data_IF_103558335739
#
_entry.id   IF_103558335739
#
_cell.length_a   1.000
_cell.length_b   1.000
_cell.length_c   1.000
_cell.angle_alpha   90.00
_cell.angle_beta   90.00
_cell.angle_gamma   90.00
#
_symmetry.space_group_name_H-M   'P 1'
#
loop_
_entity.id
_entity.type
_entity.pdbx_description
1 polymer ?
#
# COMPACT_ATOMS: atom_id res chain seq x y z
N UNK A 1 4.25 -2.25 -25.31
CA UNK A 1 4.21 -1.35 -24.11
C UNK A 1 5.17 -1.67 -23.33
N UNK A 2 6.17 -0.58 -23.36
CA UNK A 2 7.47 -0.59 -22.62
C UNK A 2 7.23 -0.95 -21.11
N UNK A 3 7.35 -2.36 -20.61
CA UNK A 3 7.90 -2.60 -19.00
C UNK A 3 8.57 -1.45 -18.35
N UNK A 4 8.01 -0.69 -17.47
CA UNK A 4 8.80 -0.17 -16.87
C UNK A 4 9.37 -0.97 -15.58
N UNK A 5 10.70 -0.50 -15.60
CA UNK A 5 11.62 -1.52 -14.58
C UNK A 5 11.02 -1.71 -12.94
N UNK A 6 11.19 -3.10 -13.09
CA UNK A 6 10.52 -3.79 -11.55
C UNK A 6 11.18 -3.01 -10.48
N UNK A 7 12.56 -2.90 -10.76
CA UNK A 7 13.39 -2.10 -9.32
C UNK A 7 13.35 -0.72 -9.03
N UNK A 8 13.05 -0.77 -7.80
CA UNK A 8 13.47 0.97 -7.10
C UNK A 8 11.91 1.73 -7.56
N UNK A 9 11.28 1.46 -7.32
CA UNK A 9 9.51 2.08 -7.69
C UNK A 9 9.22 3.21 -7.04
N UNK A 10 9.55 2.83 -5.82
CA UNK A 10 9.67 4.44 -5.02
C UNK A 10 11.29 4.74 -4.37
N UNK A 11 11.76 5.87 -4.58
CA UNK A 11 12.56 6.56 -3.77
C UNK A 11 12.88 5.49 -2.06
N UNK A 12 14.22 5.55 -1.86
CA UNK A 12 14.51 4.69 -0.35
C UNK A 12 14.20 6.03 0.66
N UNK A 13 14.88 7.22 0.04
CA UNK A 13 14.15 7.98 1.55
C UNK A 13 12.77 7.98 1.57
N UNK A 14 11.82 7.93 0.96
CA UNK A 14 10.06 7.96 0.56
C UNK A 14 9.61 6.55 2.22
N UNK A 15 10.75 5.39 1.60
CA UNK A 15 10.29 4.31 2.16
C UNK A 15 10.81 4.16 3.54
N UNK A 16 11.84 4.57 3.84
CA UNK A 16 12.64 5.27 5.08
C UNK A 16 11.38 6.10 5.79
N UNK A 17 11.36 7.16 5.25
CA UNK A 17 10.19 8.22 6.31
C UNK A 17 8.66 7.57 6.18
N UNK A 18 8.41 6.50 5.52
CA UNK A 18 7.32 6.22 5.56
C UNK A 18 7.16 5.39 6.56
N UNK A 19 8.15 4.30 7.09
CA UNK A 19 8.29 3.49 8.34
C UNK A 19 8.77 4.35 9.60
N UNK A 20 9.55 5.62 9.54
CA UNK A 20 9.87 6.66 10.44
C UNK A 20 8.54 6.67 11.14
N UNK A 21 7.49 7.03 10.17
CA UNK A 21 6.29 7.76 10.49
C UNK A 21 4.95 6.83 11.17
N UNK A 22 5.21 5.81 10.19
CA UNK A 22 4.41 4.89 11.09
C UNK A 22 4.94 4.26 12.47
N UNK A 23 6.06 4.30 12.73
CA UNK A 23 6.40 4.44 14.80
C UNK A 23 6.16 5.05 15.27
N UNK A 24 6.30 6.87 14.86
CA UNK A 24 5.67 7.63 15.50
C UNK A 24 4.16 7.81 15.75
N UNK A 25 3.20 7.49 14.71
CA UNK A 25 1.90 7.35 15.02
C UNK A 25 1.23 6.36 15.50
N UNK A 26 1.66 4.90 15.29
CA UNK A 26 1.33 3.97 15.60
C UNK A 26 2.65 3.21 16.22
N UNK A 27 3.18 3.30 17.38
CA UNK A 27 4.37 2.27 18.07
C UNK A 27 4.34 0.87 18.24
N UNK A 28 2.94 0.67 18.65
CA UNK A 28 2.63 -0.58 18.79
C UNK A 28 1.89 -1.50 17.93
N UNK A 29 2.02 -0.95 16.76
CA UNK A 29 1.01 -0.69 15.39
C UNK A 29 1.25 -3.06 15.59
N UNK A 30 0.04 -3.27 15.27
CA UNK A 30 -0.34 -4.86 15.19
C UNK A 30 -1.66 -5.08 14.66
N UNK A 31 -2.16 -5.82 14.81
CA UNK A 31 -3.31 -6.52 13.30
C UNK A 31 -3.19 -5.95 11.96
N UNK A 32 -4.02 -5.98 11.01
CA UNK A 32 -4.00 -6.07 9.66
C UNK A 32 -3.99 -4.55 9.62
N UNK A 33 -3.06 -4.63 8.40
CA UNK A 33 -2.31 -3.25 7.84
C UNK A 33 -2.94 -3.17 6.36
N UNK A 34 -3.19 -2.56 5.21
CA UNK A 34 -3.43 -2.27 4.18
C UNK A 34 -2.07 -1.18 3.45
N UNK A 35 -1.52 -1.76 2.79
CA UNK A 35 -0.84 -0.65 1.60
C UNK A 35 -1.43 -0.75 0.01
N UNK A 36 -2.15 0.38 -0.24
CA UNK A 36 -2.46 1.37 -1.27
C UNK A 36 -1.81 1.36 -2.66
N UNK A 37 -2.00 0.90 -4.04
CA UNK A 37 -0.71 0.99 -4.77
C UNK A 37 0.50 0.25 -4.20
N UNK A 38 0.57 -0.93 -4.01
CA UNK A 38 1.69 -1.80 -3.67
C UNK A 38 3.00 -1.41 -4.20
N UNK A 39 2.67 -1.75 -5.60
CA UNK A 39 3.43 -1.62 -6.35
C UNK A 39 4.80 -2.92 -6.50
N UNK A 40 5.66 -2.80 -6.32
CA UNK A 40 6.67 -4.39 -5.94
C UNK A 40 6.89 -4.72 -4.06
N UNK A 41 6.36 -4.02 -3.36
CA UNK A 41 6.19 -4.87 -2.25
C UNK A 41 7.26 -3.99 -1.09
N UNK A 42 8.46 -3.22 -1.55
CA UNK A 42 9.52 -2.34 -0.82
C UNK A 42 8.91 -2.12 0.23
N UNK A 43 8.03 -1.35 0.19
CA UNK A 43 7.33 -0.68 1.27
C UNK A 43 6.58 -2.14 2.44
N UNK A 44 6.31 -2.95 1.43
CA UNK A 44 5.29 -4.61 2.51
C UNK A 44 6.55 -4.86 3.13
N UNK A 45 7.41 -4.79 2.35
CA UNK A 45 8.91 -6.11 3.28
C UNK A 45 9.20 -5.24 4.35
N UNK A 46 9.44 -3.93 4.59
CA UNK A 46 10.17 -3.03 5.79
C UNK A 46 8.88 -3.43 6.79
N UNK A 47 7.55 -2.77 6.50
CA UNK A 47 6.48 -3.38 7.67
C UNK A 47 6.64 -4.63 8.15
N UNK A 48 6.54 -5.49 7.48
CA UNK A 48 6.81 -6.93 8.18
C UNK A 48 7.69 -6.78 8.84
N UNK A 49 8.72 -6.82 8.56
CA UNK A 49 9.94 -6.50 9.60
C UNK A 49 10.29 -5.50 10.52
N UNK A 50 9.36 -4.84 10.77
CA UNK A 50 9.27 -3.46 11.82
C UNK A 50 8.12 -4.01 12.59
N UNK A 51 6.84 -4.12 12.14
CA UNK A 51 5.55 -4.57 12.76
C UNK A 51 4.82 -5.90 12.61
N UNK A 52 4.35 -6.16 13.67
CA UNK A 52 3.84 -7.63 13.76
C UNK A 52 2.18 -7.49 13.32
N UNK A 53 2.07 -7.55 12.09
CA UNK A 53 1.08 -7.40 11.49
C UNK A 53 0.53 -8.25 10.23
N UNK A 54 -0.78 -8.46 9.68
CA UNK A 54 -1.38 -9.32 8.56
C UNK A 54 -1.57 -8.15 7.67
N UNK A 55 -0.51 -8.45 6.08
CA UNK A 55 -0.34 -7.71 4.97
C UNK A 55 -1.92 -7.73 4.31
N UNK A 56 -2.08 -7.18 3.72
CA UNK A 56 -3.05 -6.66 2.51
C UNK A 56 -2.70 -5.66 1.89
N UNK A 57 -2.87 -5.79 0.18
CA UNK A 57 -1.75 -4.89 -0.85
C UNK A 57 -3.05 -4.96 -1.83
N UNK A 58 -3.05 -3.56 -2.44
CA UNK A 58 -4.04 -3.87 -3.78
C UNK A 58 -3.16 -2.45 -4.50
N UNK A 59 -3.57 -2.92 -6.26
CA UNK A 59 -3.26 -1.87 -6.84
C UNK A 59 -3.56 -2.43 -8.35
N UNK A 60 -3.51 -1.59 -8.99
CA UNK A 60 -4.32 -1.42 -10.70
C UNK A 60 -3.60 -3.07 -11.63
N UNK A 61 -2.54 -3.81 -10.78
CA UNK A 61 -1.86 -4.70 -11.65
C UNK A 61 -1.04 -5.39 -10.04
N UNK A 62 -0.93 -7.04 -10.43
CA UNK A 62 -0.14 -7.90 -9.59
C UNK A 62 1.47 -8.31 -9.97
N UNK A 63 1.46 -7.97 -11.44
CA UNK A 63 2.39 -8.74 -11.83
C UNK A 63 3.86 -7.81 -11.49
N UNK A 64 3.40 -6.83 -9.97
CA UNK A 64 4.82 -6.23 -10.16
C UNK A 64 5.58 -6.86 -8.69
N UNK A 65 4.33 -7.36 -7.86
CA UNK A 65 4.70 -7.93 -6.75
C UNK A 65 5.39 -9.10 -6.76
N UNK A 66 6.49 -8.33 -5.40
CA UNK A 66 7.96 -9.30 -5.55
C UNK A 66 8.17 -10.12 -4.02
N UNK A 67 7.37 -9.59 -2.95
CA UNK A 67 6.87 -10.39 -1.52
C UNK A 67 6.33 -11.89 -1.71
N UNK A 68 7.27 -12.17 -0.91
CA UNK A 68 6.78 -14.24 -1.32
C UNK A 68 5.46 -14.10 -0.08
N UNK A 69 4.00 -14.24 -0.28
CA UNK A 69 3.08 -14.59 0.67
C UNK A 69 2.47 -13.45 -0.01
N UNK A 70 2.87 -12.33 -0.30
CA UNK A 70 1.44 -11.27 0.04
C UNK A 70 0.85 -11.72 -1.46
N UNK A 71 -0.67 -11.53 -1.95
CA UNK A 71 -1.16 -11.58 -2.64
C UNK A 71 -1.98 -10.29 -3.12
N UNK A 72 -1.86 -9.49 -4.22
CA UNK A 72 -2.17 -8.42 -4.28
C UNK A 72 -3.95 -8.37 -4.95
N UNK A 73 -4.82 -7.73 -4.20
CA UNK A 73 -6.20 -7.85 -5.17
C UNK A 73 -6.15 -6.50 -6.02
N UNK A 74 -6.16 -6.83 -7.08
CA UNK A 74 -6.49 -6.11 -8.34
C UNK A 74 -7.58 -5.22 -8.56
N UNK A 75 -7.44 -3.92 -8.55
CA UNK A 75 -8.28 -2.97 -8.19
C UNK A 75 -8.07 -1.27 -8.75
N UNK A 76 -8.95 -0.98 -9.44
CA UNK A 76 -8.26 0.86 -10.25
C UNK A 76 -9.27 1.40 -9.33
N UNK A 77 -8.35 2.43 -9.00
CA UNK A 77 -9.01 3.42 -8.02
C UNK A 77 -9.62 4.45 -8.65
N UNK A 78 -9.59 4.42 -9.83
CA UNK A 78 -10.09 5.48 -10.61
C UNK A 78 -11.83 5.13 -10.88
N UNK A 79 -12.20 3.57 -10.98
CA UNK A 79 -13.18 3.03 -11.46
C UNK A 79 -14.17 2.23 -10.12
N UNK A 80 -13.07 1.71 -9.28
CA UNK A 80 -13.69 0.38 -8.50
C UNK A 80 -13.57 0.64 -7.21
N UNK A 81 -14.70 0.15 -6.05
CA UNK A 81 -14.59 0.72 -4.60
C UNK A 81 -13.25 -0.23 -4.50
N UNK A 82 -12.96 -0.24 -2.95
CA UNK A 82 -11.89 -1.26 -2.56
C UNK A 82 -12.26 -2.35 -2.11
N UNK A 83 -12.22 -3.67 -2.23
CA UNK A 83 -12.34 -4.91 -1.95
C UNK A 83 -12.22 -5.00 -0.71
N UNK A 84 -12.84 -4.63 0.31
CA UNK A 84 -12.28 -4.41 1.65
C UNK A 84 -13.60 -3.79 2.48
N UNK A 85 -13.94 -4.74 3.77
CA UNK A 85 -15.19 -3.88 4.95
C UNK A 85 -14.25 -2.90 5.57
N UNK A 86 -15.45 -2.00 5.69
CA UNK A 86 -15.57 -0.54 6.55
C UNK A 86 -14.48 -1.30 7.54
N UNK A 87 -13.52 0.30 8.33
CA UNK A 87 -13.00 0.49 9.45
C UNK A 87 -12.35 -1.10 9.99
N UNK A 88 -11.81 -1.94 9.03
CA UNK A 88 -10.58 -3.40 8.48
C UNK A 88 -9.70 -3.34 9.05
N UNK A 89 -9.23 -1.79 8.88
CA UNK A 89 -7.41 -1.91 9.27
C UNK A 89 -7.15 -0.79 10.19
N UNK A 90 -5.81 -1.62 10.92
CA UNK A 90 -5.62 -0.41 11.85
C UNK A 90 -4.26 0.34 11.18
N UNK A 91 -3.97 0.10 10.23
CA UNK A 91 -2.70 1.06 9.50
C UNK A 91 -3.32 0.73 8.11
N UNK A 92 -3.25 1.62 7.81
CA UNK A 92 -3.28 2.19 5.72
C UNK A 92 -2.22 2.90 5.09
N UNK A 93 -1.29 2.32 4.58
CA UNK A 93 -0.60 3.26 3.45
C UNK A 93 -0.68 3.05 2.21
N UNK A 94 -0.76 4.70 1.84
CA UNK A 94 -0.69 4.93 0.63
C UNK A 94 0.59 6.08 -0.34
N UNK A 95 1.49 5.48 -0.65
CA UNK A 95 2.44 6.12 -0.96
C UNK A 95 2.63 6.49 -2.51
N UNK A 96 2.98 7.52 -2.96
CA UNK A 96 3.17 7.41 -4.41
C UNK A 96 1.75 6.99 -5.73
N UNK A 97 0.50 7.56 -5.05
CA UNK A 97 -0.31 6.74 -5.96
C UNK A 97 -1.60 8.15 -5.99
N UNK A 98 -1.87 8.67 -5.31
CA UNK A 98 -2.93 9.78 -5.23
C UNK A 98 -2.65 11.00 -6.41
N UNK A 99 -1.62 11.21 -6.67
CA UNK A 99 -1.09 12.07 -8.11
C UNK A 99 -1.45 11.29 -9.71
N UNK A 100 -1.16 10.09 -9.49
CA UNK A 100 -2.06 9.70 -10.67
C UNK A 100 -3.29 8.83 -10.45
N UNK A 101 -4.11 9.84 -9.86
CA UNK A 101 -5.66 9.37 -9.56
C UNK A 101 -6.46 10.52 -10.15
N UNK A 102 -7.56 10.03 -11.47
CA UNK A 102 -8.77 11.42 -11.41
C UNK A 102 -8.98 12.00 -10.43
N UNK A 103 -9.94 11.52 -9.67
CA UNK A 103 -10.34 11.71 -8.17
C UNK A 103 -9.60 10.97 -7.32
N UNK A 104 -8.42 11.61 -6.51
CA UNK A 104 -8.16 11.38 -5.74
C UNK A 104 -9.04 11.41 -4.21
N UNK A 105 -9.71 12.55 -4.37
CA UNK A 105 -10.96 12.69 -3.11
C UNK A 105 -11.79 11.38 -3.18
N UNK A 106 -12.41 10.80 -4.47
CA UNK A 106 -13.35 9.47 -4.18
C UNK A 106 -12.47 8.78 -3.41
N UNK A 107 -10.96 8.24 -3.88
CA UNK A 107 -10.28 7.21 -3.38
C UNK A 107 -10.08 7.44 -1.92
N UNK A 108 -9.59 9.23 -1.68
CA UNK A 108 -9.23 9.14 -0.26
C UNK A 108 -10.83 8.90 0.69
N UNK A 109 -12.10 9.22 0.17
CA UNK A 109 -13.15 8.64 1.07
C UNK A 109 -13.30 7.39 0.61
N UNK A 110 -13.27 6.43 0.18
CA UNK A 110 -13.10 4.73 0.39
C UNK A 110 -12.05 4.57 0.69
N UNK A 111 -10.35 5.03 0.78
CA UNK A 111 -9.63 4.71 1.97
C UNK A 111 -10.33 4.41 3.52
N UNK A 112 -11.18 5.68 3.79
CA UNK A 112 -11.54 6.12 5.29
C UNK A 112 -12.93 5.46 5.52
N UNK A 113 -13.11 4.72 4.74
CA UNK A 113 -14.25 4.08 5.46
C UNK A 113 -14.49 2.88 6.37
#
# INVERSE_FOLDING_TARGET
MERLPTEGLSPQGLLRATIEKLRELAPRLRGAYLDVGSGNGELIDQVMRAFPVQISACDYRDDLMTVSGVTVDVVDLNTDALPYADASFDAITCTEVIEHLEDFRAALREISR
#
